data_IF_172276953968
#
_entry.id   IF_172276953968
#
_cell.length_a   1.000
_cell.length_b   1.000
_cell.length_c   1.000
_cell.angle_alpha   90.00
_cell.angle_beta   90.00
_cell.angle_gamma   90.00
#
_symmetry.space_group_name_H-M   'P 1'
#
loop_
_entity.id
_entity.type
_entity.pdbx_description
1 polymer ?
#
# COMPACT_ATOMS: atom_id res chain seq x y z
N UNK A 1 -19.86 -25.75 -25.48
CA UNK A 1 -19.64 -24.89 -24.34
C UNK A 1 -17.97 -24.65 -23.93
N UNK A 2 -17.60 -23.94 -24.11
CA UNK A 2 -15.90 -22.99 -23.93
C UNK A 2 -15.38 -23.44 -22.73
N UNK A 3 -14.57 -24.55 -22.51
CA UNK A 3 -13.81 -24.72 -21.34
C UNK A 3 -13.27 -23.12 -20.78
N UNK A 4 -13.11 -22.72 -19.98
CA UNK A 4 -12.38 -21.82 -19.47
C UNK A 4 -10.85 -22.20 -19.81
N UNK A 5 -10.06 -21.90 -20.60
CA UNK A 5 -8.94 -22.09 -20.32
C UNK A 5 -7.92 -21.98 -19.72
N UNK A 6 -7.34 -22.96 -19.29
CA UNK A 6 -6.05 -22.78 -18.28
C UNK A 6 -4.42 -21.37 -18.36
N UNK A 7 -4.79 -21.11 -19.32
CA UNK A 7 -4.38 -20.07 -20.44
C UNK A 7 -4.72 -18.67 -19.64
N UNK A 8 -5.63 -18.10 -19.29
CA UNK A 8 -6.31 -17.18 -18.60
C UNK A 8 -5.76 -17.84 -17.00
N UNK A 9 -5.80 -18.20 -16.57
CA UNK A 9 -5.80 -18.55 -14.91
C UNK A 9 -4.28 -18.55 -14.76
N UNK A 10 -3.28 -18.85 -15.58
CA UNK A 10 -1.85 -18.81 -15.87
C UNK A 10 -1.53 -17.41 -15.92
N UNK A 11 -1.97 -16.49 -16.73
CA UNK A 11 -1.59 -15.11 -17.43
C UNK A 11 -2.33 -13.99 -16.03
N UNK A 12 -3.63 -14.64 -15.41
CA UNK A 12 -4.08 -13.62 -14.45
C UNK A 12 -2.78 -13.93 -12.74
N UNK A 13 -2.31 -15.52 -13.23
CA UNK A 13 -1.49 -15.36 -11.69
C UNK A 13 -0.34 -15.17 -12.00
N UNK A 14 0.26 -14.78 -12.75
CA UNK A 14 1.50 -13.77 -13.45
C UNK A 14 1.56 -12.37 -12.87
N UNK A 15 0.11 -11.51 -13.55
CA UNK A 15 -0.53 -10.30 -13.53
C UNK A 15 -0.34 -9.96 -11.93
N UNK A 16 -1.28 -11.36 -10.78
CA UNK A 16 -1.33 -10.94 -9.71
C UNK A 16 0.41 -11.00 -9.11
N UNK A 17 1.34 -11.83 -9.61
CA UNK A 17 2.76 -11.83 -8.83
C UNK A 17 3.13 -10.31 -9.30
N UNK A 18 3.23 -9.27 -10.61
CA UNK A 18 3.90 -8.31 -10.91
C UNK A 18 2.59 -7.44 -10.07
N UNK A 19 1.80 -7.28 -10.16
CA UNK A 19 1.03 -6.44 -9.20
C UNK A 19 1.21 -6.61 -7.73
N UNK A 20 1.72 -7.35 -6.94
CA UNK A 20 1.98 -7.88 -5.96
C UNK A 20 3.40 -6.99 -5.28
N UNK A 21 4.82 -7.32 -6.56
CA UNK A 21 6.11 -6.53 -6.88
C UNK A 21 5.84 -5.43 -7.02
N UNK A 22 4.84 -4.65 -7.99
CA UNK A 22 4.80 -3.62 -7.45
C UNK A 22 3.99 -2.78 -6.02
N UNK A 23 3.52 -3.20 -5.82
CA UNK A 23 2.61 -3.04 -4.46
C UNK A 23 3.67 -2.61 -3.08
N UNK A 24 4.49 -4.22 -3.19
CA UNK A 24 5.87 -4.29 -2.00
C UNK A 24 6.79 -2.64 -3.11
N UNK A 25 6.81 -2.49 -3.33
CA UNK A 25 8.13 -1.88 -3.97
C UNK A 25 7.20 -0.04 -3.66
N UNK A 26 6.33 0.22 -4.32
CA UNK A 26 5.66 1.24 -3.59
C UNK A 26 5.30 1.34 -2.25
N UNK A 27 4.86 0.50 -1.31
CA UNK A 27 4.68 0.46 -0.25
C UNK A 27 6.36 1.15 0.50
N UNK A 28 7.37 0.02 0.40
CA UNK A 28 8.85 0.43 0.65
C UNK A 28 8.94 1.83 0.19
N UNK A 29 8.72 2.22 -0.88
CA UNK A 29 8.86 3.95 -1.64
C UNK A 29 8.36 4.72 -0.13
N UNK A 30 6.74 4.58 0.32
CA UNK A 30 6.27 5.70 1.09
C UNK A 30 6.51 4.84 2.42
N UNK A 31 7.41 4.07 3.05
CA UNK A 31 7.87 3.93 4.38
C UNK A 31 9.20 4.91 3.85
N UNK A 32 9.82 4.68 2.89
CA UNK A 32 11.47 5.68 3.11
C UNK A 32 10.70 7.29 3.08
N UNK A 33 10.14 7.35 2.56
CA UNK A 33 9.22 8.66 2.18
C UNK A 33 8.69 9.43 3.81
N UNK A 34 8.00 8.06 4.92
CA UNK A 34 7.56 8.49 5.81
C UNK A 34 8.28 8.82 7.08
N UNK A 35 9.15 7.65 6.50
CA UNK A 35 11.03 7.65 8.01
C UNK A 35 11.25 8.83 7.72
N UNK A 36 11.51 9.34 6.18
CA UNK A 36 12.30 11.00 6.49
C UNK A 36 11.66 11.99 6.07
N UNK A 37 10.23 12.02 6.30
CA UNK A 37 9.55 13.07 6.86
C UNK A 37 9.52 13.72 8.00
N UNK A 38 10.08 15.45 8.23
CA UNK A 38 9.50 16.14 8.94
C UNK A 38 7.96 15.87 9.22
N UNK A 39 7.76 14.94 10.34
CA UNK A 39 6.10 15.37 10.24
C UNK A 39 5.55 16.52 10.76
N UNK A 40 4.50 17.12 10.27
CA UNK A 40 3.29 18.02 10.49
C UNK A 40 2.03 16.94 11.03
N UNK A 41 1.77 16.75 11.97
CA UNK A 41 0.65 16.37 12.40
C UNK A 41 -0.34 17.25 12.30
N UNK A 42 -1.24 16.58 12.02
CA UNK A 42 -2.83 17.13 12.50
C UNK A 42 -3.33 16.20 13.39
N UNK A 43 -3.88 16.45 14.42
CA UNK A 43 -4.64 15.58 15.66
C UNK A 43 -5.84 15.60 15.53
N UNK A 44 -6.33 14.63 15.65
CA UNK A 44 -7.78 14.62 16.34
C UNK A 44 -8.21 13.82 17.49
N UNK A 45 -9.40 13.32 17.75
CA UNK A 45 -8.97 12.66 19.40
C UNK A 45 -8.81 11.00 19.54
N UNK A 46 -8.84 10.65 18.00
CA UNK A 46 -8.65 9.62 17.98
C UNK A 46 -7.25 9.33 17.49
N UNK A 47 -6.87 9.85 16.32
CA UNK A 47 -5.91 9.75 15.79
C UNK A 47 -4.89 10.59 15.03
N UNK A 48 -3.71 11.11 14.78
CA UNK A 48 -2.77 11.98 14.57
C UNK A 48 -2.63 11.51 12.95
N UNK A 49 -2.84 12.22 11.88
CA UNK A 49 -2.13 11.91 10.24
C UNK A 49 -0.92 13.42 10.08
N UNK A 50 -0.10 12.92 9.41
CA UNK A 50 1.02 13.85 8.76
C UNK A 50 0.18 14.71 7.64
N UNK A 51 -0.20 15.74 7.44
CA UNK A 51 -0.57 16.31 6.15
C UNK A 51 0.05 16.23 5.27
N UNK A 52 1.49 16.00 5.09
CA UNK A 52 2.29 15.92 4.04
C UNK A 52 2.97 14.62 3.62
N UNK A 53 3.15 13.40 4.17
CA UNK A 53 3.04 12.23 4.42
C UNK A 53 2.18 11.24 4.43
N UNK A 54 0.87 11.36 5.02
CA UNK A 54 -0.02 10.53 5.03
C UNK A 54 0.15 9.70 6.28
N UNK A 55 1.51 9.72 7.35
CA UNK A 55 1.34 8.96 8.09
C UNK A 55 0.26 8.69 9.19
N UNK A 56 -0.04 7.95 9.56
CA UNK A 56 -1.63 7.85 10.84
C UNK A 56 -1.16 7.12 12.01
N UNK A 57 -0.88 7.79 13.18
CA UNK A 57 -0.65 7.01 14.16
C UNK A 57 -2.17 6.89 14.95
N UNK A 58 -2.91 6.09 15.39
CA UNK A 58 -3.99 5.66 16.06
C UNK A 58 -3.65 5.70 17.71
N UNK A 59 -4.31 6.85 18.23
CA UNK A 59 -4.52 6.83 20.00
C UNK A 59 -4.50 5.70 20.62
N UNK A 60 -5.30 4.93 20.13
CA UNK A 60 -6.12 3.55 21.16
C UNK A 60 -5.29 2.59 20.79
N UNK A 61 -5.27 1.67 22.03
CA UNK A 61 -4.61 0.75 22.50
C UNK A 61 -5.53 -0.60 22.25
#
# INVERSE_FOLDING_TARGET
MAHPSIVDVQELQKEIAELKEKIFKLEQQIAHIQKNCRHSFFETPFMRKCVKCHYVEILYY
#
